data_IF_214697329533
#
_entry.id   IF_214697329533
#
_cell.length_a   1.000
_cell.length_b   1.000
_cell.length_c   1.000
_cell.angle_alpha   90.00
_cell.angle_beta   90.00
_cell.angle_gamma   90.00
#
_symmetry.space_group_name_H-M   'P 1'
#
loop_
_entity.id
_entity.type
_entity.pdbx_description
1 polymer ?
#
# COMPACT_ATOMS: atom_id res chain seq x y z
N UNK A 1 1.42 8.01 -19.32
CA UNK A 1 1.92 6.92 -17.84
C UNK A 1 1.56 7.75 -16.66
N UNK A 2 1.90 6.50 -15.72
CA UNK A 2 1.70 6.64 -14.40
C UNK A 2 3.68 6.89 -13.80
N UNK A 3 3.57 7.24 -13.09
CA UNK A 3 5.38 7.61 -12.14
C UNK A 3 5.45 6.70 -11.20
N UNK A 4 4.37 6.23 -10.63
CA UNK A 4 4.63 5.38 -9.26
C UNK A 4 3.86 4.90 -9.21
N UNK A 5 3.77 2.97 -9.11
CA UNK A 5 2.46 1.86 -8.57
C UNK A 5 3.00 2.08 -7.28
N UNK A 6 1.35 1.76 -6.42
CA UNK A 6 1.52 1.14 -5.31
C UNK A 6 0.85 -0.03 -5.28
N UNK A 7 1.45 -1.05 -4.28
CA UNK A 7 1.04 -2.23 -4.35
C UNK A 7 0.96 -2.28 -2.63
N UNK A 8 -0.55 -2.39 -2.21
CA UNK A 8 -1.17 -2.28 -1.24
C UNK A 8 -1.59 -3.16 -0.56
N UNK A 9 -0.39 -4.17 -0.48
CA UNK A 9 -0.77 -5.53 0.58
C UNK A 9 -1.19 -7.08 -0.07
N UNK A 10 -1.07 -8.16 -0.36
CA UNK A 10 -1.16 -9.13 -0.48
C UNK A 10 -0.90 -9.17 -2.21
N UNK A 11 0.27 -9.35 -2.54
CA UNK A 11 0.61 -8.91 -4.14
C UNK A 11 0.75 -10.43 -3.93
N UNK A 12 1.50 -11.12 -3.31
CA UNK A 12 1.27 -12.80 -3.50
C UNK A 12 0.06 -13.62 -2.54
N UNK A 13 -0.24 -14.89 -2.51
CA UNK A 13 -1.24 -15.33 -1.79
C UNK A 13 -0.52 -15.84 -0.27
N UNK A 14 0.54 -15.85 -0.73
CA UNK A 14 1.35 -16.74 0.76
C UNK A 14 2.88 -16.93 0.17
N UNK A 15 3.57 -16.53 1.55
CA UNK A 15 4.99 -16.49 1.31
C UNK A 15 5.90 -18.00 0.97
N UNK A 16 5.33 -18.82 0.55
CA UNK A 16 6.21 -20.16 0.30
C UNK A 16 6.03 -20.03 -1.14
N UNK A 17 6.45 -19.20 -2.12
CA UNK A 17 6.89 -18.82 -3.39
C UNK A 17 8.23 -19.99 -3.98
N UNK A 18 8.16 -20.18 -5.28
CA UNK A 18 9.32 -20.94 -5.67
C UNK A 18 10.06 -19.35 -6.05
N UNK A 19 11.69 -19.91 -6.02
CA UNK A 19 12.72 -18.63 -6.37
C UNK A 19 12.00 -18.36 -7.65
N UNK A 20 11.46 -18.83 -8.76
CA UNK A 20 11.58 -18.74 -9.94
C UNK A 20 10.67 -17.79 -10.07
N UNK A 21 9.03 -18.18 -9.19
CA UNK A 21 8.34 -17.26 -9.50
C UNK A 21 8.58 -16.14 -8.88
N UNK A 22 9.27 -15.31 -7.55
CA UNK A 22 10.40 -14.72 -6.89
C UNK A 22 11.22 -13.69 -8.57
N UNK A 23 11.46 -14.40 -8.86
CA UNK A 23 12.28 -13.94 -9.83
C UNK A 23 11.74 -13.42 -10.89
N UNK A 24 10.74 -13.93 -11.76
CA UNK A 24 9.87 -13.56 -12.63
C UNK A 24 9.19 -12.36 -12.19
N UNK A 25 8.44 -12.41 -11.32
CA UNK A 25 8.01 -11.40 -10.82
C UNK A 25 8.84 -9.99 -10.30
N UNK A 26 10.04 -10.18 -9.91
CA UNK A 26 10.57 -9.38 -10.09
C UNK A 26 11.36 -8.95 -11.34
N UNK A 27 11.48 -9.57 -12.22
CA UNK A 27 12.08 -9.27 -13.69
C UNK A 27 11.34 -8.68 -14.07
N UNK A 28 9.48 -9.07 -14.19
CA UNK A 28 8.52 -8.26 -14.84
C UNK A 28 8.48 -6.46 -14.13
N UNK A 29 8.41 -6.66 -13.28
CA UNK A 29 8.41 -5.15 -12.02
C UNK A 29 9.66 -4.54 -12.56
N UNK A 30 10.40 -5.06 -12.70
CA UNK A 30 12.02 -4.22 -12.84
C UNK A 30 12.21 -3.82 -13.90
N UNK A 31 11.28 -4.01 -15.09
CA UNK A 31 11.60 -3.76 -16.66
C UNK A 31 10.45 -2.57 -17.18
N UNK A 32 9.63 -1.98 -15.48
CA UNK A 32 9.09 -0.94 -15.83
C UNK A 32 9.79 0.44 -15.83
N UNK A 33 9.59 1.00 -16.26
CA UNK A 33 10.25 2.79 -15.89
C UNK A 33 9.96 3.60 -14.76
N UNK A 34 8.75 2.84 -13.99
CA UNK A 34 8.24 3.51 -13.09
C UNK A 34 9.00 3.25 -11.73
N UNK A 35 8.53 3.56 -10.94
CA UNK A 35 9.07 3.56 -9.33
C UNK A 35 7.76 2.37 -8.62
N UNK A 36 8.03 1.78 -7.84
CA UNK A 36 6.87 0.59 -7.70
C UNK A 36 7.33 0.78 -5.65
N UNK A 37 6.29 0.82 -5.31
CA UNK A 37 6.53 1.42 -3.67
C UNK A 37 5.25 -0.19 -3.24
N UNK A 38 5.79 -1.24 -2.35
CA UNK A 38 5.03 -2.43 -2.02
C UNK A 38 5.00 -2.46 -0.56
N UNK A 39 3.82 -2.34 0.13
CA UNK A 39 3.47 -2.88 1.13
C UNK A 39 3.25 -4.14 1.41
N UNK A 40 4.27 -5.03 1.63
CA UNK A 40 3.56 -6.41 2.64
C UNK A 40 2.16 -6.60 3.28
N UNK A 41 1.27 -7.64 2.91
CA UNK A 41 -0.11 -7.75 3.64
C UNK A 41 0.34 -8.87 4.53
N UNK A 42 -0.80 -9.58 4.86
CA UNK A 42 -1.16 -10.43 5.91
C UNK A 42 -1.06 -11.66 4.76
N UNK A 43 -1.18 -12.25 3.70
CA UNK A 43 -0.79 -13.06 2.94
C UNK A 43 0.48 -12.99 2.74
N UNK A 44 1.73 -12.20 2.65
CA UNK A 44 2.37 -12.29 2.38
C UNK A 44 3.55 -11.12 3.13
N UNK A 45 3.07 -11.40 4.57
CA UNK A 45 4.00 -11.01 5.24
C UNK A 45 5.71 -10.39 5.32
N UNK A 46 6.26 -9.12 5.63
CA UNK A 46 7.73 -9.48 5.63
C UNK A 46 8.62 -10.01 6.98
N UNK A 47 8.56 -11.64 6.98
CA UNK A 47 9.06 -11.77 7.93
C UNK A 47 10.40 -13.01 7.13
N UNK A 48 11.62 -12.92 8.04
CA UNK A 48 12.73 -13.25 7.47
C UNK A 48 12.83 -14.32 6.34
N UNK A 49 12.10 -14.97 5.99
CA UNK A 49 12.22 -15.78 4.85
C UNK A 49 11.25 -15.45 3.56
N UNK A 50 10.45 -14.38 3.46
CA UNK A 50 9.52 -14.06 2.71
C UNK A 50 10.21 -13.99 1.23
N UNK A 51 9.49 -14.07 0.19
CA UNK A 51 9.59 -13.77 -1.01
C UNK A 51 10.64 -12.35 -1.20
N UNK A 52 9.98 -11.31 -0.52
CA UNK A 52 10.23 -9.67 0.12
C UNK A 52 11.89 -9.05 -0.29
N UNK A 53 12.43 -10.14 0.81
CA UNK A 53 13.85 -10.77 1.22
C UNK A 53 14.84 -11.22 0.04
N UNK A 54 14.31 -11.96 -0.77
CA UNK A 54 15.17 -12.10 -2.03
C UNK A 54 15.36 -11.42 -2.90
N UNK A 55 16.72 -11.34 -3.19
CA UNK A 55 17.56 -10.21 -4.01
C UNK A 55 17.27 -9.84 -5.07
N UNK A 56 16.70 -10.67 -6.11
CA UNK A 56 15.65 -10.40 -6.83
C UNK A 56 14.64 -8.84 -7.07
N UNK A 57 14.02 -9.32 -6.03
CA UNK A 57 13.28 -7.81 -5.39
C UNK A 57 13.68 -6.85 -4.84
N UNK A 58 14.31 -7.13 -3.76
CA UNK A 58 15.35 -6.01 -2.66
C UNK A 58 16.57 -5.33 -3.14
N UNK A 59 17.13 -6.05 -4.17
CA UNK A 59 18.09 -5.45 -5.08
C UNK A 59 17.54 -4.56 -5.98
N UNK A 60 16.79 -4.15 -6.83
CA UNK A 60 15.77 -3.66 -7.55
C UNK A 60 15.75 -1.65 -7.24
N UNK A 61 16.46 -1.61 -8.23
CA UNK A 61 16.81 0.29 -7.97
C UNK A 61 15.12 1.23 -8.24
N UNK A 62 14.24 0.18 -8.74
CA UNK A 62 12.87 1.22 -8.49
C UNK A 62 11.95 0.18 -8.14
N UNK A 63 12.29 -1.16 -6.89
CA UNK A 63 11.35 -1.14 -6.40
C UNK A 63 11.91 -0.98 -4.79
N UNK A 64 10.63 -0.63 -4.34
CA UNK A 64 10.91 -0.11 -2.74
C UNK A 64 9.84 -0.80 -1.95
N UNK A 65 10.41 -1.88 -0.89
CA UNK A 65 9.85 -2.58 0.00
C UNK A 65 9.74 -1.95 1.25
N UNK A 66 8.03 -1.32 1.52
CA UNK A 66 7.99 -1.32 3.22
C UNK A 66 8.31 -2.08 3.94
N UNK A 67 9.27 -2.19 4.96
CA UNK A 67 9.87 -3.25 5.65
C UNK A 67 10.68 -3.90 5.89
N UNK A 68 11.38 -3.76 4.98
CA UNK A 68 12.23 -4.61 3.83
C UNK A 68 13.43 -3.51 3.29
N UNK A 69 13.26 -3.11 2.44
CA UNK A 69 14.40 -1.98 1.77
C UNK A 69 14.29 -0.71 2.31
N UNK A 70 13.10 -0.58 3.28
CA UNK A 70 12.50 1.02 3.53
C UNK A 70 11.71 0.99 5.28
N UNK A 71 11.94 1.09 5.95
CA UNK A 71 11.41 1.26 7.01
C UNK A 71 9.90 1.19 7.19
N UNK A 72 9.53 2.19 6.88
CA UNK A 72 8.15 3.21 6.75
C UNK A 72 7.54 4.50 5.55
N UNK A 73 8.86 4.84 5.30
CA UNK A 73 8.93 6.03 4.45
C UNK A 73 9.74 5.76 3.13
N UNK A 74 9.15 5.49 1.78
CA UNK A 74 9.74 6.25 0.93
C UNK A 74 9.56 8.02 0.08
N UNK A 75 10.77 8.34 0.07
CA UNK A 75 10.61 9.75 -0.25
C UNK A 75 11.00 9.62 -1.41
N UNK A 76 10.61 10.90 -2.42
CA UNK A 76 10.28 11.04 -4.33
C UNK A 76 10.50 12.45 -4.15
N UNK A 77 12.27 13.17 -4.23
CA UNK A 77 12.25 14.01 -4.54
C UNK A 77 11.62 14.78 -5.63
N UNK A 78 12.11 14.21 -7.04
CA UNK A 78 11.48 14.48 -7.92
C UNK A 78 10.27 15.18 -8.51
N UNK A 79 8.97 14.19 -7.26
CA UNK A 79 7.69 14.46 -7.06
C UNK A 79 7.09 14.78 -5.56
N UNK A 80 8.48 15.62 -4.92
CA UNK A 80 8.10 16.36 -3.80
C UNK A 80 7.08 15.27 -3.09
N UNK A 81 7.01 14.30 -2.77
CA UNK A 81 6.10 13.47 -2.64
C UNK A 81 7.33 11.82 -1.39
N UNK A 82 6.27 12.12 -0.46
CA UNK A 82 6.73 11.14 0.54
C UNK A 82 5.21 9.91 0.67
N UNK A 83 5.79 8.39 0.59
CA UNK A 83 4.85 7.15 1.05
C UNK A 83 5.09 6.48 2.02
N UNK A 84 4.21 6.48 2.93
CA UNK A 84 4.26 6.06 4.08
C UNK A 84 3.47 4.92 4.53
N UNK A 85 3.94 3.71 5.04
CA UNK A 85 2.91 2.68 5.10
C UNK A 85 3.90 1.68 6.50
N UNK A 86 2.94 1.24 6.97
CA UNK A 86 3.58 -0.31 7.73
C UNK A 86 2.81 -1.44 7.22
N UNK A 87 4.19 -2.21 6.48
CA UNK A 87 3.71 -3.77 6.25
C UNK A 87 3.48 -4.34 7.40
N UNK A 88 2.97 -5.24 7.42
CA UNK A 88 3.21 -7.10 7.99
C UNK A 88 4.18 -7.55 8.00
N UNK A 89 4.97 -7.77 9.35
CA UNK A 89 5.43 -8.56 9.88
C UNK A 89 5.43 -10.47 10.11
N UNK A 90 4.15 -10.32 10.76
CA UNK A 90 4.27 -11.65 11.53
C UNK A 90 2.79 -11.58 10.77
N UNK A 91 2.43 -12.95 11.01
CA UNK A 91 0.36 -13.44 10.94
C UNK A 91 -0.22 -12.79 12.15
N UNK A 92 0.18 -12.29 12.86
CA UNK A 92 -0.43 -11.61 14.09
C UNK A 92 -1.60 -10.41 13.74
N UNK A 93 -2.46 -10.12 14.88
CA UNK A 93 -2.76 -8.77 14.93
C UNK A 93 -2.01 -7.68 14.53
N UNK A 94 -2.33 -6.73 14.23
CA UNK A 94 -1.30 -5.13 14.39
C UNK A 94 -2.07 -3.87 13.46
N UNK A 95 -1.91 -3.01 13.96
CA UNK A 95 -2.46 -1.79 13.61
C UNK A 95 -1.94 -1.29 12.36
N UNK A 96 -2.71 -1.29 10.92
CA UNK A 96 -1.89 -1.26 9.88
C UNK A 96 -1.64 0.04 9.44
N UNK A 97 -2.47 1.39 10.20
CA UNK A 97 -2.30 2.65 9.71
C UNK A 97 -0.56 3.15 10.79
N UNK A 98 -0.35 3.71 9.49
CA UNK A 98 0.79 4.68 10.54
C UNK A 98 0.41 6.02 10.16
N UNK A 99 0.79 6.79 11.75
CA UNK A 99 0.42 8.42 11.78
C UNK A 99 1.87 8.67 10.96
N UNK A 100 2.47 9.47 9.94
CA UNK A 100 3.21 10.21 10.23
C UNK A 100 3.72 11.24 11.00
N UNK A 101 5.04 10.86 11.50
CA UNK A 101 5.30 11.94 12.50
C UNK A 101 5.66 13.21 12.20
N UNK A 102 6.16 13.23 10.89
CA UNK A 102 6.18 14.53 9.98
C UNK A 102 6.56 14.74 8.86
N UNK A 103 5.60 16.03 8.10
CA UNK A 103 5.27 16.40 6.56
C UNK A 103 6.46 16.72 6.35
N UNK A 104 7.21 15.80 5.90
CA UNK A 104 8.37 16.39 4.92
C UNK A 104 8.54 16.64 3.54
N UNK A 105 7.21 16.14 2.78
CA UNK A 105 6.87 16.75 1.53
C UNK A 105 5.61 17.00 1.28
N UNK A 106 5.65 18.21 0.34
CA UNK A 106 4.72 18.89 -0.65
C UNK A 106 3.24 17.65 -0.37
N UNK A 107 3.57 16.38 -0.79
CA UNK A 107 2.46 15.37 -0.90
C UNK A 107 3.27 14.03 -0.08
N UNK A 108 1.89 13.72 0.69
CA UNK A 108 2.02 12.52 1.56
C UNK A 108 0.68 11.72 0.95
N UNK A 109 1.22 10.31 0.90
CA UNK A 109 0.22 9.36 0.80
C UNK A 109 0.66 7.94 1.84
N UNK A 110 -0.59 7.81 2.38
CA UNK A 110 -0.37 6.43 3.71
C UNK A 110 -0.52 5.23 2.47
N UNK A 111 -0.14 4.22 2.20
CA UNK A 111 -0.77 2.71 2.21
C UNK A 111 -0.75 2.31 3.84
N UNK A 112 -1.91 1.29 3.54
CA UNK A 112 -2.09 0.41 4.84
C UNK A 112 -2.88 -0.75 4.01
N UNK A 113 -3.13 -1.89 5.32
CA UNK A 113 -3.54 -3.42 4.39
C UNK A 113 -4.37 -3.57 5.83
N UNK A 114 -5.56 -3.47 5.62
CA UNK A 114 -6.49 -4.09 6.80
C UNK A 114 -8.11 -3.82 6.50
N UNK A 115 -8.55 -4.11 6.94
CA UNK A 115 -10.40 -4.11 6.97
C UNK A 115 -11.22 -2.69 7.66
N UNK A 116 -11.85 -2.19 6.68
CA UNK A 116 -12.27 -0.81 6.99
C UNK A 116 -13.71 -1.05 7.45
N UNK A 117 -13.96 -0.46 8.92
CA UNK A 117 -15.31 -0.53 9.20
C UNK A 117 -14.89 1.00 10.31
N UNK A 118 -16.26 1.60 9.37
CA UNK A 118 -16.54 3.20 10.22
C UNK A 118 -16.47 3.26 11.38
N UNK A 119 -16.83 3.11 12.13
CA UNK A 119 -16.90 2.60 13.94
C UNK A 119 -16.69 1.73 14.24
N UNK A 120 -15.38 0.97 14.71
CA UNK A 120 -14.85 -0.35 14.89
C UNK A 120 -15.35 -1.04 15.70
N UNK A 121 -15.87 -1.75 16.24
CA UNK A 121 -16.21 -2.59 17.35
C UNK A 121 -15.05 -3.29 17.63
N UNK A 122 -13.65 -2.94 18.55
CA UNK A 122 -12.59 -3.47 18.74
C UNK A 122 -12.64 -4.49 20.04
N UNK A 123 -13.95 -4.62 20.66
CA UNK A 123 -13.95 -5.87 21.59
C UNK A 123 -14.45 -6.87 21.11
N UNK A 124 -15.22 -7.16 20.17
CA UNK A 124 -15.67 -8.26 19.43
C UNK A 124 -15.31 -9.09 18.85
N UNK A 125 -13.90 -8.14 17.82
CA UNK A 125 -13.21 -8.42 16.52
C UNK A 125 -12.23 -9.16 16.97
N UNK A 126 -12.22 -10.58 15.69
CA UNK A 126 -11.02 -11.57 16.28
C UNK A 126 -9.48 -10.65 16.39
N UNK A 127 -9.66 -9.76 15.60
CA UNK A 127 -8.56 -8.88 14.95
C UNK A 127 -8.82 -7.24 15.00
N UNK A 128 -8.73 -6.85 16.61
CA UNK A 128 -9.35 -5.74 16.77
C UNK A 128 -8.12 -4.90 16.42
N UNK A 129 -7.09 -4.88 16.52
CA UNK A 129 -6.14 -3.98 16.03
C UNK A 129 -5.87 -3.79 14.60
N UNK A 130 -6.71 -4.77 13.27
CA UNK A 130 -6.24 -4.73 11.88
C UNK A 130 -7.41 -3.60 11.31
N UNK A 131 -8.29 -3.58 12.18
CA UNK A 131 -9.19 -2.63 12.03
C UNK A 131 -9.10 -1.14 11.54
N UNK A 132 -9.72 -0.39 10.98
CA UNK A 132 -9.28 1.07 9.66
C UNK A 132 -10.59 1.75 10.37
N UNK A 133 -10.86 2.31 10.96
CA UNK A 133 -11.99 3.72 11.52
C UNK A 133 -11.85 5.28 10.45
N UNK A 134 -12.96 5.90 10.91
CA UNK A 134 -12.63 6.69 10.10
C UNK A 134 -11.65 7.74 11.12
N UNK A 135 -11.98 7.85 12.55
CA UNK A 135 -10.96 8.36 13.41
C UNK A 135 -9.24 7.88 12.63
N UNK A 136 -9.48 6.86 12.64
CA UNK A 136 -8.12 6.00 12.08
C UNK A 136 -7.48 6.76 11.14
N UNK A 137 -8.12 7.12 10.08
CA UNK A 137 -7.85 7.52 8.86
C UNK A 137 -7.80 9.01 8.75
N UNK A 138 -8.73 9.95 9.50
CA UNK A 138 -8.44 11.33 9.91
C UNK A 138 -6.98 11.60 10.72
N UNK A 139 -6.11 10.94 11.09
CA UNK A 139 -5.24 10.66 12.37
C UNK A 139 -4.13 10.59 10.91
N UNK A 140 -4.01 10.14 10.39
CA UNK A 140 -3.19 10.07 9.05
C UNK A 140 -2.55 11.38 9.10
N UNK A 141 -3.25 12.04 8.59
CA UNK A 141 -3.06 14.19 8.01
C UNK A 141 -2.41 13.17 6.53
N UNK A 142 -2.96 12.58 5.79
CA UNK A 142 -2.72 12.50 4.76
C UNK A 142 -3.27 12.78 3.24
N UNK A 143 -2.42 12.99 2.51
CA UNK A 143 -3.61 13.85 1.26
C UNK A 143 -4.50 12.25 0.32
N UNK A 144 -3.74 11.12 0.21
CA UNK A 144 -4.68 10.31 0.01
C UNK A 144 -3.92 8.62 0.37
N UNK A 145 -5.03 7.66 1.12
CA UNK A 145 -4.15 6.84 1.66
C UNK A 145 -4.99 5.69 1.18
N UNK A 146 -3.86 4.84 0.24
CA UNK A 146 -4.03 3.84 -0.64
C UNK A 146 -4.36 2.49 0.50
N UNK A 147 -5.30 1.71 0.18
CA UNK A 147 -5.82 0.71 0.92
C UNK A 147 -6.11 -0.43 0.45
N UNK A 148 -5.74 -1.65 1.10
CA UNK A 148 -5.31 -3.07 0.20
C UNK A 148 -6.09 -4.15 1.51
N UNK A 149 -6.73 -5.38 0.71
CA UNK A 149 -7.17 -6.54 2.09
C UNK A 149 -8.43 -6.22 0.87
N UNK A 150 -9.69 -5.48 0.56
CA UNK A 150 -10.77 -5.84 -0.35
C UNK A 150 -10.14 -5.96 -1.53
N UNK A 151 -11.19 -6.90 -2.15
CA UNK A 151 -10.95 -7.13 -3.84
C UNK A 151 -11.67 -6.42 -4.40
N UNK A 152 -12.53 -5.99 -3.90
CA UNK A 152 -13.47 -4.69 -4.51
C UNK A 152 -13.01 -3.74 -4.01
N UNK A 153 -13.49 -2.20 -5.26
CA UNK A 153 -12.87 -1.30 -4.92
C UNK A 153 -13.77 -0.42 -4.25
N UNK A 154 -13.69 0.40 -3.27
CA UNK A 154 -14.31 1.26 -2.66
C UNK A 154 -13.53 2.24 -2.23
N UNK A 155 -14.37 3.74 -2.51
CA UNK A 155 -14.10 4.47 -1.55
C UNK A 155 -14.73 4.83 0.07
N UNK A 156 -13.69 5.00 1.17
CA UNK A 156 -14.25 4.80 2.42
C UNK A 156 -13.93 6.37 2.87
N UNK A 157 -14.43 6.34 4.37
CA UNK A 157 -14.36 6.97 5.32
C UNK A 157 -14.95 8.05 4.97
N UNK A 158 -15.23 9.18 6.04
CA UNK A 158 -16.69 10.30 5.83
C UNK A 158 -16.58 11.55 5.26
N UNK A 159 -15.11 11.29 4.21
CA UNK A 159 -14.92 12.47 3.62
C UNK A 159 -13.49 13.27 3.58
N UNK A 160 -13.13 13.43 4.82
CA UNK A 160 -12.15 14.58 5.16
C UNK A 160 -11.05 13.95 4.79
N UNK A 161 -10.41 12.21 4.32
CA UNK A 161 -8.95 12.30 3.86
C UNK A 161 -10.05 11.64 2.79
N UNK A 162 -8.61 11.53 1.90
CA UNK A 162 -9.47 10.86 0.70
C UNK A 162 -8.89 9.40 0.43
N UNK A 163 -9.37 7.92 1.05
CA UNK A 163 -9.46 6.67 1.28
C UNK A 163 -10.17 6.11 0.28
N UNK A 164 -9.23 4.81 -0.57
CA UNK A 164 -9.94 4.24 -1.37
C UNK A 164 -9.36 2.79 -1.39
N UNK A 165 -9.74 1.66 -1.47
CA UNK A 165 -9.36 0.24 -1.82
C UNK A 165 -9.45 0.18 -3.54
N UNK A 166 -8.54 -0.10 -3.84
CA UNK A 166 -8.32 -0.01 -5.63
C UNK A 166 -9.18 -0.81 -5.82
N UNK A 167 -9.05 -2.53 -5.46
CA UNK A 167 -9.60 -3.64 -5.21
C UNK A 167 -8.38 -4.71 -5.96
N UNK A 168 -8.55 -5.86 -5.96
CA UNK A 168 -7.84 -6.97 -6.45
C UNK A 168 -8.17 -6.70 -8.29
N UNK A 169 -6.68 -6.25 -9.11
CA UNK A 169 -7.16 -6.24 -10.06
C UNK A 169 -7.10 -7.02 -11.18
N UNK A 170 -7.32 -8.09 -11.38
CA UNK A 170 -8.18 -9.60 -11.32
C UNK A 170 -9.38 -9.90 -11.46
N UNK A 171 -10.18 -9.29 -10.45
CA UNK A 171 -11.33 -9.46 -10.03
C UNK A 171 -12.30 -8.11 -10.64
N UNK A 172 -11.54 -6.87 -10.16
CA UNK A 172 -11.89 -5.60 -9.99
C UNK A 172 -11.84 -5.35 -11.78
N UNK A 173 -10.76 -5.71 -12.40
CA UNK A 173 -10.99 -5.29 -14.31
C UNK A 173 -10.41 -3.63 -13.84
N UNK A 174 -9.82 -3.07 -12.90
CA UNK A 174 -9.47 -1.96 -12.83
C UNK A 174 -8.59 -1.30 -11.15
N UNK A 175 -7.98 -0.55 -11.83
CA UNK A 175 -7.27 0.20 -11.00
C UNK A 175 -7.40 1.36 -10.67
N UNK A 176 -7.33 2.06 -9.21
CA UNK A 176 -7.07 2.79 -9.48
C UNK A 176 -6.16 4.57 -9.75
N UNK A 177 -5.95 5.27 -10.80
CA UNK A 177 -5.03 6.33 -11.15
C UNK A 177 -5.55 7.47 -10.25
N UNK A 178 -4.35 7.75 -9.32
CA UNK A 178 -4.78 9.02 -8.30
C UNK A 178 -3.69 9.95 -9.22
N UNK A 179 -3.79 11.19 -9.48
CA UNK A 179 -3.70 11.83 -9.93
C UNK A 179 -3.34 13.76 -9.29
N UNK A 180 -1.93 14.17 -8.62
CA UNK A 180 -1.59 15.00 -7.55
C UNK A 180 -1.34 15.97 -8.33
N UNK A 181 -1.87 16.76 -8.46
CA UNK A 181 -2.28 18.32 -8.99
C UNK A 181 -1.13 19.39 -8.63
N UNK A 182 -0.89 20.35 -9.26
CA UNK A 182 0.26 21.51 -8.59
C UNK A 182 -0.71 22.39 -8.18
N UNK A 183 -2.34 22.24 -8.45
CA UNK A 183 -3.20 23.44 -7.41
C UNK A 183 -3.39 22.56 -6.07
N UNK A 184 -2.81 21.94 -5.49
CA UNK A 184 -2.73 21.07 -4.55
C UNK A 184 -3.98 19.75 -4.11
N UNK A 185 -4.80 19.61 -5.39
CA UNK A 185 -6.14 18.63 -5.78
C UNK A 185 -5.19 17.48 -5.80
N UNK A 186 -6.10 16.32 -4.96
CA UNK A 186 -5.85 14.90 -5.38
C UNK A 186 -6.88 14.28 -6.00
N UNK A 187 -7.14 14.16 -7.46
CA UNK A 187 -8.05 13.20 -8.27
C UNK A 187 -7.64 11.63 -8.29
N UNK A 188 -8.79 11.28 -8.00
CA UNK A 188 -9.06 9.57 -8.21
C UNK A 188 -9.59 9.08 -9.20
N UNK A 189 -9.73 8.40 -9.90
CA UNK A 189 -9.93 8.01 -11.11
C UNK A 189 -9.79 6.73 -11.54
N UNK A 190 -10.89 5.91 -11.17
CA UNK A 190 -10.58 4.77 -11.99
C UNK A 190 -10.54 4.16 -13.39
N UNK A 191 -9.84 3.26 -13.47
CA UNK A 191 -8.75 3.13 -14.96
C UNK A 191 -9.24 1.49 -15.49
N UNK A 192 -9.99 1.55 -16.12
CA UNK A 192 -10.32 -0.17 -16.92
C UNK A 192 -9.14 -0.44 -17.44
N UNK A 193 -8.45 -2.57 -17.14
CA UNK A 193 -7.32 -2.42 -17.28
C UNK A 193 -7.21 -3.50 -18.60
N UNK A 194 -8.53 -4.33 -18.40
CA UNK A 194 -8.79 -5.34 -19.71
C UNK A 194 -10.51 -4.63 -20.72
#
# INVERSE_FOLDING_TARGET
GADILLLAGDTFEHNRLADDIVVTTACHLSQSEIQIVILPGNHDPAITNSPWHHQAMSKKNNIHILGVTHKQLVEFEKFDLAVWGKAHQSYDDMKPLIKPKKRNAKWNIVMAHGHYEPVPDRNTALRPSWLIGDKDLLETGADYVALGHWNRPLKVGNGSIRAYYSGSPDLAETVNVVRLNMSGEVVVRRHKIV
#
